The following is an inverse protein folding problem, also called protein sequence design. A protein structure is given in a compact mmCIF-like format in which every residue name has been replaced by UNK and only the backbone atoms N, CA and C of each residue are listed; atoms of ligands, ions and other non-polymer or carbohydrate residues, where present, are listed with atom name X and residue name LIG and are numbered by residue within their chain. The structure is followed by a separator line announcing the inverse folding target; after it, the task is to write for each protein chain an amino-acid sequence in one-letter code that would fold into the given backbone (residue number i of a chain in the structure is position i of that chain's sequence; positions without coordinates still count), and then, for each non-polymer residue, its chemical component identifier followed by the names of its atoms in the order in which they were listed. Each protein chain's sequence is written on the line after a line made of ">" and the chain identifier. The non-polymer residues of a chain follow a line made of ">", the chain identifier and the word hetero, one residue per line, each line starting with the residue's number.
data_IF_312611322594
#
_entry.id   IF_312611322594
#
_cell.length_a   1.000
_cell.length_b   1.000
_cell.length_c   1.000
_cell.angle_alpha   90.00
_cell.angle_beta   90.00
_cell.angle_gamma   90.00
#
_symmetry.space_group_name_H-M   'P 1'
#
loop_
_entity.id
_entity.type
_entity.pdbx_description
1 polymer ?
#
# COMPACT_ATOMS: atom_id res chain seq x y z
N UNK A 1 -0.25 19.33 8.80
CA UNK A 1 1.01 19.15 8.40
C UNK A 1 1.42 17.72 8.08
N UNK A 2 0.18 16.71 8.45
CA UNK A 2 -0.40 14.92 8.21
C UNK A 2 -0.60 15.26 6.79
N UNK A 3 -1.46 16.70 6.36
CA UNK A 3 -2.01 16.07 5.14
C UNK A 3 -1.21 16.44 3.73
N UNK A 4 0.29 17.13 3.89
CA UNK A 4 1.31 16.99 2.91
C UNK A 4 2.13 15.78 2.57
N UNK A 5 2.49 15.31 4.18
CA UNK A 5 2.74 13.99 4.10
C UNK A 5 2.09 12.72 3.70
N UNK A 6 1.17 12.71 3.62
CA UNK A 6 -0.60 11.50 2.82
C UNK A 6 0.07 11.64 1.30
N UNK A 7 -0.26 13.25 0.83
CA UNK A 7 -0.39 13.58 -0.62
C UNK A 7 0.92 13.14 -1.53
N UNK A 8 1.86 13.31 -0.47
CA UNK A 8 3.82 13.06 -1.08
C UNK A 8 3.71 11.69 -1.24
N UNK A 9 3.16 10.84 -0.30
CA UNK A 9 3.17 9.79 0.39
C UNK A 9 2.53 8.64 -1.13
N UNK A 10 1.58 9.59 -1.33
CA UNK A 10 0.34 8.62 -2.54
C UNK A 10 1.22 9.29 -3.74
N UNK A 11 1.49 10.18 -4.16
CA UNK A 11 2.30 10.53 -5.18
C UNK A 11 3.54 9.75 -5.34
N UNK A 12 4.57 9.53 -4.55
CA UNK A 12 5.53 9.10 -4.53
C UNK A 12 5.37 7.08 -4.60
N UNK A 13 3.73 6.17 -4.10
CA UNK A 13 3.57 5.22 -4.59
C UNK A 13 3.40 5.14 -6.02
N UNK A 14 2.26 6.21 -6.70
CA UNK A 14 2.07 6.07 -7.91
C UNK A 14 2.62 5.95 -8.78
N UNK A 15 3.78 7.16 -8.88
CA UNK A 15 4.73 6.97 -9.55
C UNK A 15 5.64 6.08 -9.51
N UNK A 16 6.08 5.12 -8.39
CA UNK A 16 6.63 3.95 -7.83
C UNK A 16 5.98 2.76 -8.69
N UNK A 17 4.93 2.57 -8.51
CA UNK A 17 4.28 1.22 -9.16
C UNK A 17 3.77 1.66 -10.82
N UNK A 18 4.13 2.58 -11.09
CA UNK A 18 3.55 3.59 -12.28
C UNK A 18 5.10 2.84 -12.99
N UNK A 19 6.21 3.12 -12.43
CA UNK A 19 7.62 3.12 -13.12
C UNK A 19 7.71 1.40 -12.77
N UNK A 20 7.48 0.27 -11.70
CA UNK A 20 7.47 -0.91 -11.35
C UNK A 20 6.90 -1.14 -13.00
N UNK A 21 5.51 -1.48 -12.97
CA UNK A 21 4.93 -1.59 -14.39
C UNK A 21 3.73 -0.50 -14.85
N UNK A 22 4.40 -0.21 -16.08
CA UNK A 22 2.96 0.52 -16.75
C UNK A 22 1.53 0.67 -16.59
N UNK A 23 0.83 1.35 -16.02
CA UNK A 23 -0.69 0.81 -15.86
C UNK A 23 -0.78 -0.17 -14.99
N UNK A 24 -0.01 -0.61 -14.53
CA UNK A 24 -0.14 -1.60 -12.99
C UNK A 24 -1.19 -0.80 -12.02
N UNK A 25 -1.08 0.55 -11.48
CA UNK A 25 -1.60 1.34 -10.56
C UNK A 25 -2.97 1.64 -10.98
N UNK A 26 -3.14 2.26 -11.96
CA UNK A 26 -4.89 2.62 -12.94
C UNK A 26 -5.33 0.90 -13.42
N UNK A 27 -5.34 -0.18 -13.40
CA UNK A 27 -5.65 -1.32 -13.79
C UNK A 27 -6.10 -1.65 -12.49
N UNK A 28 -5.48 -1.58 -11.75
CA UNK A 28 -5.48 -2.39 -9.99
C UNK A 28 -6.67 -1.19 -9.10
N UNK A 29 -6.74 0.16 -9.47
CA UNK A 29 -7.19 0.62 -8.65
C UNK A 29 -8.56 1.28 -9.41
N UNK A 30 -8.85 0.78 -10.52
CA UNK A 30 -10.28 0.20 -11.11
C UNK A 30 -10.80 -1.13 -10.53
N UNK A 31 -9.83 -2.35 -10.45
CA UNK A 31 -10.48 -3.02 -9.63
C UNK A 31 -10.66 -2.84 -8.03
N UNK A 32 -10.02 -1.90 -6.96
CA UNK A 32 -10.59 -1.53 -5.96
C UNK A 32 -11.71 -0.29 -6.03
N UNK A 33 -11.50 0.28 -7.04
CA UNK A 33 -12.96 0.84 -6.93
C UNK A 33 -14.25 0.26 -7.11
N UNK A 34 -14.09 -0.79 -8.34
CA UNK A 34 -15.03 -1.37 -8.52
C UNK A 34 -15.40 -2.48 -7.72
N UNK A 35 -14.87 -3.16 -6.59
CA UNK A 35 -15.04 -4.08 -5.69
C UNK A 35 -15.38 -3.69 -4.35
N UNK A 36 -14.52 -2.57 -4.01
CA UNK A 36 -15.03 -1.74 -2.72
C UNK A 36 -15.37 -0.49 -2.71
N UNK A 37 -15.87 0.00 -3.74
CA UNK A 37 -16.14 1.59 -3.94
C UNK A 37 -15.20 2.63 -3.55
N UNK A 38 -13.73 2.07 -2.59
CA UNK A 38 -12.51 3.08 -2.55
C UNK A 38 -11.49 2.54 -3.43
N UNK A 39 -10.08 3.87 -3.70
CA UNK A 39 -9.60 3.19 -4.64
C UNK A 39 -8.12 2.47 -3.46
N UNK A 40 -7.35 2.00 -4.16
CA UNK A 40 -6.13 1.12 -3.51
C UNK A 40 -5.72 1.51 -2.42
N UNK A 41 -5.09 3.18 -2.76
CA UNK A 41 -4.68 3.64 -1.45
C UNK A 41 -5.10 3.93 -0.52
N UNK A 42 -6.22 4.35 -0.58
CA UNK A 42 -7.66 4.80 0.33
C UNK A 42 -7.61 3.47 1.52
N UNK A 43 -7.79 2.47 0.76
CA UNK A 43 -7.62 1.20 0.94
C UNK A 43 -6.37 0.80 1.98
N UNK A 44 -5.01 1.01 1.15
CA UNK A 44 -3.96 0.93 1.96
C UNK A 44 -3.76 1.77 3.37
N UNK A 45 -4.57 2.90 3.29
CA UNK A 45 -4.12 3.58 4.36
C UNK A 45 -5.14 3.60 5.43
N UNK A 46 -6.23 3.01 5.20
CA UNK A 46 -7.85 3.01 5.98
C UNK A 46 -7.91 1.65 6.31
N UNK A 47 -7.84 0.53 5.32
CA UNK A 47 -7.95 -0.73 5.70
C UNK A 47 -7.37 -1.58 4.56
N UNK A 48 -5.97 -1.66 5.25
CA UNK A 48 -4.97 -2.75 4.37
C UNK A 48 -5.76 -4.12 4.16
N UNK A 49 -6.29 -4.72 5.09
CA UNK A 49 -6.95 -5.79 5.11
C UNK A 49 -7.90 -5.80 3.67
N UNK A 50 -8.42 -5.25 3.99
CA UNK A 50 -9.62 -5.00 2.86
C UNK A 50 -9.11 -5.17 1.04
N UNK A 51 -7.82 -4.29 1.20
CA UNK A 51 -6.66 -4.60 -0.22
C UNK A 51 -6.01 -5.39 -0.25
N UNK A 52 -5.34 -6.01 0.88
CA UNK A 52 -4.92 -7.78 0.60
C UNK A 52 -5.94 -8.87 -0.13
N UNK A 53 -7.05 -8.78 0.98
CA UNK A 53 -8.30 -9.72 0.43
C UNK A 53 -8.58 -9.24 -1.14
N UNK A 54 -8.56 -8.06 -1.64
CA UNK A 54 -8.68 -7.99 -3.26
C UNK A 54 -7.63 -8.68 -3.81
N UNK A 55 -6.31 -8.29 -3.28
CA UNK A 55 -5.04 -9.01 -4.03
C UNK A 55 -5.32 -10.00 -4.27
N UNK A 56 -5.65 -10.84 -3.44
CA UNK A 56 -5.54 -12.22 -3.62
C UNK A 56 -7.33 -13.21 -4.28
N UNK A 57 -7.91 -12.00 -4.49
CA UNK A 57 -8.67 -12.17 -4.86
C UNK A 57 -8.51 -12.47 -6.14
N UNK A 58 -8.36 -11.46 -6.54
CA UNK A 58 -7.56 -10.92 -8.55
C UNK A 58 -6.17 -11.72 -8.88
N UNK A 59 -5.53 -11.97 -8.14
CA UNK A 59 -3.83 -12.66 -8.32
C UNK A 59 -4.56 -14.15 -8.09
N UNK A 60 -5.22 -14.30 -6.91
CA UNK A 60 -5.29 -16.05 -6.48
C UNK A 60 -3.50 -16.82 -6.82
N UNK A 61 -3.22 -16.05 -6.04
CA UNK A 61 -1.63 -16.16 -5.95
C UNK A 61 -1.09 -15.40 -4.79
N UNK A 62 -0.32 -16.02 -3.83
CA UNK A 62 0.66 -15.88 -2.43
C UNK A 62 1.50 -14.64 -2.98
N UNK A 63 2.69 -15.57 -3.70
CA UNK A 63 4.16 -14.97 -4.56
C UNK A 63 3.44 -13.44 -5.57
N UNK A 64 2.00 -13.71 -6.27
CA UNK A 64 2.07 -12.36 -7.27
C UNK A 64 1.60 -11.20 -5.86
N UNK A 65 0.58 -11.52 -4.92
CA UNK A 65 0.09 -10.63 -3.69
C UNK A 65 1.28 -9.93 -3.11
N UNK A 66 2.41 -10.59 -2.97
CA UNK A 66 3.16 -10.19 -2.22
C UNK A 66 4.47 -9.15 -2.97
N UNK A 67 4.62 -9.85 -4.37
CA UNK A 67 5.35 -8.54 -5.43
C UNK A 67 4.62 -7.44 -5.87
N UNK A 68 3.12 -7.49 -5.93
CA UNK A 68 2.65 -6.28 -6.40
C UNK A 68 2.29 -5.45 -4.69
N UNK A 69 2.40 -5.68 -3.45
CA UNK A 69 2.09 -5.62 -2.48
C UNK A 69 3.88 -4.94 -2.08
N UNK A 70 4.41 -5.50 -2.75
CA UNK A 70 6.03 -4.55 -2.36
C UNK A 70 6.05 -3.39 -3.56
N UNK A 71 5.64 -3.37 -4.47
CA UNK A 71 5.28 -2.49 -4.86
C UNK A 71 5.03 -0.93 -4.78
N UNK A 72 3.86 -1.39 -3.93
CA UNK A 72 2.91 -0.41 -3.24
C UNK A 72 3.65 0.32 -1.82
N UNK A 73 4.37 -0.87 -1.31
CA UNK A 73 4.65 -0.32 0.07
C UNK A 73 6.39 -0.04 0.08
N UNK A 74 7.05 -0.27 -1.22
CA UNK A 74 8.78 0.43 -1.03
C UNK A 74 8.73 1.05 -1.20
N UNK A 75 7.66 2.50 -1.43
CA UNK A 75 7.79 3.88 -1.49
C UNK A 75 7.84 4.23 0.14
N UNK A 76 7.56 3.61 1.10
CA UNK A 76 6.94 4.33 2.14
C UNK A 76 8.54 4.27 3.11
N UNK A 77 9.39 3.55 2.70
CA UNK A 77 10.84 3.67 2.96
C UNK A 77 11.83 4.86 2.88
N UNK A 78 10.62 5.17 1.70
CA UNK A 78 11.82 6.94 1.80
C UNK A 78 11.44 7.86 2.20
N UNK A 79 9.74 7.46 3.39
CA UNK A 79 9.26 8.49 4.33
C UNK A 79 10.49 8.23 5.40
N UNK A 80 9.90 6.66 5.74
CA UNK A 80 10.39 6.49 7.38
C UNK A 80 11.69 5.48 7.25
N UNK A 81 12.86 6.10 7.99
CA UNK A 81 14.18 4.82 7.44
C UNK A 81 14.00 4.26 8.95
N UNK A 82 13.07 4.12 9.51
CA UNK A 82 12.79 2.94 10.72
C UNK A 82 12.04 1.62 10.34
N UNK A 83 11.83 1.86 8.92
CA UNK A 83 10.94 0.64 8.78
C UNK A 83 11.28 0.15 7.88
N UNK A 84 11.82 -1.72 7.26
CA UNK A 84 12.00 -2.12 6.42
C UNK A 84 10.98 -2.46 5.45
N UNK A 85 10.93 -2.62 3.79
CA UNK A 85 9.91 -3.08 3.20
C UNK A 85 9.88 -4.44 3.12
N UNK A 86 10.78 -5.25 4.09
CA UNK A 86 10.03 -7.17 4.35
C UNK A 86 9.29 -6.69 5.35
N UNK A 87 9.93 -6.11 6.49
CA UNK A 87 8.61 -6.21 7.88
C UNK A 87 7.43 -5.50 7.07
N UNK A 88 7.01 -3.95 5.97
CA UNK A 88 5.77 -3.27 6.06
C UNK A 88 4.88 -4.69 4.94
N UNK A 89 5.54 -5.43 4.42
CA UNK A 89 5.16 -6.85 3.70
C UNK A 89 4.76 -8.10 4.71
N UNK A 90 5.34 -8.42 5.54
CA UNK A 90 5.04 -9.43 6.27
C UNK A 90 3.59 -8.63 7.46
N UNK A 91 3.51 -7.34 7.83
CA UNK A 91 2.43 -6.70 8.28
C UNK A 91 1.64 -7.34 7.25
N UNK A 92 1.61 -6.61 5.88
CA UNK A 92 0.65 -6.41 5.00
C UNK A 92 -0.19 -8.04 5.02
N UNK A 93 0.58 -9.15 4.53
CA UNK A 93 0.15 -10.46 4.66
C UNK A 93 -0.09 -10.86 5.81
N UNK A 94 0.53 -11.00 6.83
CA UNK A 94 0.05 -11.66 8.13
C UNK A 94 -0.84 -10.90 9.05
N UNK A 95 -0.28 -9.28 9.14
CA UNK A 95 -1.30 -8.80 10.27
C UNK A 95 -1.40 -6.80 9.97
N UNK A 96 -2.84 -7.10 8.69
CA UNK A 96 -3.05 -5.90 8.24
C UNK A 96 -3.58 -4.70 8.92
N UNK A 97 -3.39 -5.10 9.94
CA UNK A 97 -4.03 -3.77 11.38
C UNK A 97 -2.83 -3.48 12.18
N UNK A 98 -1.97 -4.39 12.52
CA UNK A 98 -0.90 -3.50 12.73
C UNK A 98 0.24 -2.75 11.51
N UNK A 99 -0.19 -3.14 10.59
CA UNK A 99 0.65 -2.48 9.28
C UNK A 99 -0.37 -0.88 9.12
N UNK A 100 -1.78 -0.76 9.05
CA UNK A 100 -2.74 0.45 9.34
C UNK A 100 -2.00 1.11 10.82
N UNK A 101 -1.71 0.59 11.49
CA UNK A 101 -0.98 1.23 12.99
C UNK A 101 0.63 2.20 12.51
N UNK A 102 1.02 1.45 12.20
CA UNK A 102 2.46 1.81 11.28
C UNK A 102 2.81 3.10 10.28
N UNK A 103 1.39 2.64 9.34
CA UNK A 103 1.70 3.70 8.32
C UNK A 103 0.72 5.36 9.23
N UNK A 104 0.06 4.64 10.16
CA UNK A 104 -0.56 6.12 10.92
C UNK A 104 0.66 7.13 11.72
N UNK A 105 1.28 5.81 12.57
CA UNK A 105 3.02 6.68 12.67
C UNK A 105 3.70 7.42 11.86
N UNK A 106 3.85 6.83 10.86
CA UNK A 106 4.43 6.83 10.08
C UNK A 106 4.20 8.68 9.38
N UNK A 107 2.93 8.79 8.98
CA UNK A 107 2.18 9.77 8.58
C UNK A 107 2.24 11.15 9.43
N UNK A 108 2.09 10.58 10.84
CA UNK A 108 1.87 11.65 12.17
C UNK A 108 3.30 12.01 12.71
N UNK A 109 4.17 11.37 11.88
CA UNK A 109 5.55 11.47 12.64
C UNK A 109 5.69 11.24 13.87
N UNK A 110 5.24 10.16 14.57
CA UNK A 110 5.14 9.75 16.10
C UNK A 110 6.46 8.97 16.00
N UNK A 111 7.44 9.13 16.58
CA UNK A 111 8.97 8.57 17.11
C UNK A 111 8.47 7.37 17.96
#
# INVERSE_FOLDING_TARGET
>A
MTENKERKLIEEIKNHVNSFAPGLFYMFDLFCRRLSGNSCLELLLDNPEALRNLMIEIYNSSSAVETIAKAFLQPITKISSSTSVERLIELFMNNPMELRRVLREILQGVK
#
